data_IF_617644655728
#
_entry.id   IF_617644655728
#
_cell.length_a   1.000
_cell.length_b   1.000
_cell.length_c   1.000
_cell.angle_alpha   90.00
_cell.angle_beta   90.00
_cell.angle_gamma   90.00
#
_symmetry.space_group_name_H-M   'P 1'
#
loop_
_entity.id
_entity.type
_entity.pdbx_description
1 polymer ?
#
# COMPACT_ATOMS: atom_id res chain seq x y z
N UNK A 1 12.79 -3.74 -13.50
CA UNK A 1 12.17 -4.47 -13.06
C UNK A 1 12.48 -4.68 -11.80
N UNK A 2 12.19 -4.52 -10.49
CA UNK A 2 12.51 -5.12 -9.30
C UNK A 2 12.27 -6.24 -9.10
N UNK A 3 13.72 -7.60 -8.86
CA UNK A 3 13.75 -8.62 -8.70
C UNK A 3 13.22 -8.98 -7.50
N UNK A 4 11.53 -9.75 -7.61
CA UNK A 4 11.54 -10.00 -5.71
C UNK A 4 12.10 -11.04 -5.29
N UNK A 5 12.83 -12.27 -5.72
CA UNK A 5 13.82 -13.21 -5.07
C UNK A 5 15.10 -12.85 -4.37
N UNK A 6 15.37 -11.18 -4.84
CA UNK A 6 16.83 -10.27 -4.46
C UNK A 6 16.39 -10.10 -3.12
N UNK A 7 14.46 -9.36 -2.28
CA UNK A 7 13.94 -8.85 -1.24
C UNK A 7 13.95 -10.16 -0.01
N UNK A 8 14.28 -9.78 0.52
CA UNK A 8 13.89 -10.21 2.16
C UNK A 8 12.49 -10.08 2.12
N UNK A 9 11.52 -10.58 1.57
CA UNK A 9 10.03 -9.89 2.05
C UNK A 9 9.62 -11.08 3.05
N UNK A 10 8.58 -10.02 3.79
CA UNK A 10 8.08 -10.20 5.11
C UNK A 10 6.87 -11.79 4.85
N UNK A 11 6.22 -12.05 5.67
CA UNK A 11 5.20 -12.84 5.76
C UNK A 11 3.85 -12.20 5.28
N UNK A 12 2.81 -12.56 4.64
CA UNK A 12 2.04 -11.48 3.61
C UNK A 12 1.30 -11.42 4.53
N UNK A 13 0.73 -9.81 4.60
CA UNK A 13 -0.48 -9.60 5.75
C UNK A 13 -1.84 -9.00 4.66
N UNK A 14 -2.61 -10.03 5.29
CA UNK A 14 -4.05 -10.33 4.86
C UNK A 14 -4.81 -9.18 5.50
N UNK A 15 -5.38 -8.00 4.18
CA UNK A 15 -6.12 -6.93 5.00
C UNK A 15 -7.34 -7.46 4.73
N UNK A 16 -8.07 -8.63 3.70
CA UNK A 16 -9.23 -8.75 3.41
C UNK A 16 -9.46 -9.85 2.73
N UNK A 17 -10.65 -10.90 3.32
CA UNK A 17 -10.95 -11.77 3.13
C UNK A 17 -12.17 -11.78 2.18
N UNK A 18 -12.67 -12.07 1.46
CA UNK A 18 -14.30 -11.90 0.78
C UNK A 18 -14.53 -13.35 0.28
N UNK A 19 -16.02 -13.54 0.69
CA UNK A 19 -16.70 -14.90 0.00
C UNK A 19 -17.74 -14.21 -0.94
N UNK A 20 -17.44 -14.28 -2.44
CA UNK A 20 -18.16 -13.80 -3.45
C UNK A 20 -18.85 -15.41 -4.41
N UNK A 21 -19.78 -14.98 -4.83
CA UNK A 21 -20.82 -15.98 -5.26
C UNK A 21 -21.03 -15.86 -6.88
N UNK A 22 -21.31 -16.34 -7.62
CA UNK A 22 -21.56 -17.00 -9.05
C UNK A 22 -22.65 -17.58 -9.10
N UNK A 23 -24.31 -16.72 -9.27
CA UNK A 23 -25.27 -17.43 -9.19
C UNK A 23 -25.38 -18.21 -11.05
N UNK A 24 -25.45 -19.12 -10.84
CA UNK A 24 -25.71 -20.72 -12.40
C UNK A 24 -27.12 -21.40 -12.12
N UNK A 25 -27.75 -21.94 -13.04
CA UNK A 25 -28.95 -22.77 -12.92
C UNK A 25 -28.65 -23.79 -12.11
N UNK A 26 -27.95 -24.39 -11.45
CA UNK A 26 -27.28 -25.19 -10.74
C UNK A 26 -27.34 -24.76 -9.31
N UNK A 27 -27.33 -23.51 -8.99
CA UNK A 27 -27.33 -22.73 -7.90
C UNK A 27 -26.40 -21.79 -7.44
N UNK A 28 -25.44 -21.09 -6.35
CA UNK A 28 -24.84 -20.83 -6.23
C UNK A 28 -23.20 -21.28 -5.81
N UNK A 29 -21.96 -20.30 -6.62
CA UNK A 29 -21.14 -21.50 -6.64
C UNK A 29 -20.07 -20.06 -5.84
N UNK A 30 -19.93 -20.56 -5.06
CA UNK A 30 -18.85 -19.48 -4.22
C UNK A 30 -17.33 -19.92 -4.77
N UNK A 31 -16.22 -18.67 -3.93
CA UNK A 31 -15.46 -18.75 -4.46
C UNK A 31 -14.50 -17.52 -2.80
N UNK A 32 -13.54 -17.87 -2.76
CA UNK A 32 -13.19 -16.50 -1.73
C UNK A 32 -12.46 -15.37 -2.77
N UNK A 33 -12.46 -14.26 -2.46
CA UNK A 33 -11.48 -13.12 -2.96
C UNK A 33 -10.58 -13.20 -1.81
N UNK A 34 -8.89 -12.63 -1.74
CA UNK A 34 -8.22 -12.10 -0.97
C UNK A 34 -7.33 -10.90 -1.06
N UNK A 35 -7.20 -9.66 -0.44
CA UNK A 35 -6.62 -8.73 -0.61
C UNK A 35 -5.62 -8.69 -0.15
N UNK A 36 -4.21 -9.06 0.03
CA UNK A 36 -2.80 -9.04 0.46
C UNK A 36 -1.76 -8.09 0.30
N UNK A 37 -1.01 -7.53 1.31
CA UNK A 37 0.24 -6.80 1.05
C UNK A 37 1.27 -7.67 1.37
N UNK A 38 2.40 -7.26 0.72
CA UNK A 38 3.73 -7.93 0.76
C UNK A 38 4.99 -7.03 0.95
N UNK A 39 5.57 -6.68 1.59
CA UNK A 39 7.21 -5.72 1.64
C UNK A 39 8.24 -6.17 2.35
N UNK A 40 9.49 -5.67 2.27
CA UNK A 40 10.52 -6.11 3.49
C UNK A 40 10.84 -5.21 3.85
N UNK A 41 10.17 -4.54 4.30
CA UNK A 41 10.04 -3.40 5.79
C UNK A 41 11.09 -2.22 5.59
N UNK A 42 11.74 -2.17 4.17
CA UNK A 42 12.66 -1.52 4.33
C UNK A 42 12.34 -0.83 2.62
N UNK A 43 11.05 -0.20 2.39
CA UNK A 43 10.76 0.62 1.51
C UNK A 43 10.10 0.15 -0.05
N UNK A 44 10.06 -1.33 0.21
CA UNK A 44 9.62 -1.56 -1.17
C UNK A 44 8.12 -2.47 -0.43
N UNK A 45 7.15 -2.34 -1.44
CA UNK A 45 5.96 -3.07 -0.79
C UNK A 45 4.70 -3.27 -2.62
N UNK A 46 4.34 -4.08 -2.20
CA UNK A 46 3.14 -4.72 -3.28
C UNK A 46 2.28 -4.97 -2.86
N UNK A 47 1.25 -4.77 -3.30
CA UNK A 47 -0.29 -5.30 -3.22
C UNK A 47 -1.02 -6.54 -4.35
N UNK A 48 -2.04 -7.25 -4.15
CA UNK A 48 -2.23 -8.31 -5.12
C UNK A 48 -3.46 -8.64 -4.27
N UNK A 49 -4.38 -9.59 -5.42
CA UNK A 49 -5.75 -9.67 -5.35
C UNK A 49 -6.10 -11.42 -5.63
N UNK A 50 -6.55 -11.99 -5.28
CA UNK A 50 -6.63 -13.53 -5.57
C UNK A 50 -7.67 -13.63 -5.31
N UNK A 51 -8.44 -14.45 -6.24
CA UNK A 51 -9.62 -15.52 -6.45
C UNK A 51 -9.53 -16.95 -6.39
N UNK A 52 -9.51 -17.73 -5.72
CA UNK A 52 -10.02 -18.84 -5.64
C UNK A 52 -11.46 -19.94 -5.43
N UNK A 53 -11.39 -21.37 -5.56
CA UNK A 53 -12.04 -21.98 -5.04
C UNK A 53 -12.14 -22.00 -3.05
N UNK A 54 -10.44 -22.27 -2.53
CA UNK A 54 -10.10 -21.86 -1.32
C UNK A 54 -10.06 -20.51 -0.64
N UNK A 55 -9.57 -20.63 0.70
CA UNK A 55 -9.34 -20.00 1.33
C UNK A 55 -7.77 -19.26 0.77
N UNK A 56 -7.12 -20.34 1.35
CA UNK A 56 -5.52 -20.27 1.26
C UNK A 56 -4.98 -20.26 -0.29
N UNK A 57 -5.80 -21.05 -1.01
CA UNK A 57 -5.43 -20.57 -2.85
C UNK A 57 -5.70 -19.36 -3.06
N UNK A 58 -7.31 -18.75 -2.60
CA UNK A 58 -6.99 -17.18 -3.14
C UNK A 58 -5.59 -16.15 -2.29
N UNK A 59 -5.39 -16.53 -1.54
CA UNK A 59 -3.87 -15.60 -0.86
C UNK A 59 -3.32 -15.96 -1.22
N UNK A 60 -2.60 -17.39 -2.30
CA UNK A 60 -1.16 -17.70 -2.87
C UNK A 60 -1.55 -16.69 -3.84
N UNK A 61 -2.60 -17.02 -4.59
CA UNK A 61 -2.95 -15.94 -5.82
C UNK A 61 -2.32 -14.63 -5.62
N UNK A 62 -2.99 -14.12 -4.53
CA UNK A 62 -2.80 -12.30 -4.17
C UNK A 62 -0.96 -12.23 -4.16
N UNK A 63 -0.56 -13.46 -3.50
CA UNK A 63 1.00 -13.24 -2.87
C UNK A 63 1.30 -13.45 -3.65
N UNK A 64 1.68 -14.38 -5.04
CA UNK A 64 2.07 -14.07 -6.24
C UNK A 64 2.04 -12.79 -6.98
N UNK A 65 0.39 -11.78 -6.90
CA UNK A 65 0.49 -10.76 -7.83
C UNK A 65 1.03 -9.72 -7.14
N UNK A 66 0.69 -9.63 -5.57
CA UNK A 66 1.92 -8.81 -5.37
C UNK A 66 3.50 -8.88 -5.22
N UNK A 67 4.21 -9.90 -5.28
CA UNK A 67 5.29 -10.34 -5.62
C UNK A 67 5.75 -9.50 -7.05
N UNK A 68 4.90 -9.32 -8.22
CA UNK A 68 5.02 -8.65 -9.39
C UNK A 68 4.89 -7.35 -9.96
N UNK A 69 3.77 -6.96 -8.61
CA UNK A 69 3.75 -5.42 -8.57
C UNK A 69 4.46 -4.60 -7.09
N UNK A 70 5.75 -5.13 -7.25
CA UNK A 70 6.86 -4.37 -6.15
C UNK A 70 6.78 -2.66 -6.76
N UNK A 71 6.76 -1.71 -5.73
CA UNK A 71 6.89 -0.39 -6.23
C UNK A 71 7.91 -0.10 -4.66
N UNK A 72 8.95 0.04 -5.13
CA UNK A 72 9.94 1.36 -4.32
C UNK A 72 9.17 2.31 -3.73
N UNK A 73 9.33 2.86 -2.58
CA UNK A 73 8.52 4.18 -2.24
C UNK A 73 9.74 5.06 -1.38
N UNK A 74 9.96 6.41 -1.25
CA UNK A 74 10.63 7.22 -0.72
C UNK A 74 10.09 7.09 1.03
N UNK A 75 11.16 6.54 1.72
CA UNK A 75 10.94 7.04 3.26
C UNK A 75 12.31 8.00 3.81
N UNK A 76 11.80 8.66 4.49
CA UNK A 76 12.75 9.48 5.33
C UNK A 76 12.73 9.67 6.88
N UNK A 77 13.78 8.93 7.31
CA UNK A 77 14.11 9.14 8.89
C UNK A 77 12.62 7.92 9.22
N UNK A 78 12.18 7.04 8.56
CA UNK A 78 10.99 6.52 9.07
C UNK A 78 9.73 6.45 9.23
N UNK A 79 9.65 8.18 8.39
CA UNK A 79 8.15 8.92 7.84
C UNK A 79 7.96 9.02 6.61
N UNK A 80 7.26 9.73 6.14
CA UNK A 80 7.14 10.06 4.42
C UNK A 80 7.48 11.46 4.60
N UNK A 81 7.95 11.74 3.14
CA UNK A 81 8.60 13.52 2.87
C UNK A 81 7.84 14.41 3.39
N UNK A 82 6.72 14.24 2.15
CA UNK A 82 5.53 15.54 2.79
C UNK A 82 4.60 14.73 2.67
N UNK A 83 3.01 15.74 3.12
CA UNK A 83 1.74 15.44 3.34
C UNK A 83 1.20 15.67 2.27
N UNK A 84 0.48 13.93 1.75
CA UNK A 84 -0.36 13.90 0.10
C UNK A 84 -1.35 13.75 0.50
N UNK A 85 -2.37 13.86 -0.31
CA UNK A 85 -3.62 13.55 -0.48
C UNK A 85 -3.73 13.31 -1.96
N UNK A 86 -4.17 11.38 -1.96
CA UNK A 86 -4.71 10.93 -3.09
C UNK A 86 -6.31 10.15 -3.33
N UNK A 87 -6.59 10.27 -4.29
CA UNK A 87 -7.96 9.49 -4.53
C UNK A 87 -8.17 8.32 -5.54
N UNK A 88 -8.26 7.22 -5.26
CA UNK A 88 -8.86 6.00 -6.17
C UNK A 88 -10.31 5.81 -6.19
N UNK A 89 -10.98 5.62 -7.53
CA UNK A 89 -12.18 5.88 -7.71
C UNK A 89 -13.21 6.50 -6.22
N UNK A 90 -13.66 6.55 -5.32
CA UNK A 90 -14.95 7.23 -4.45
C UNK A 90 -13.88 7.03 -3.00
N UNK A 91 -12.55 6.42 -2.38
CA UNK A 91 -12.00 6.78 -1.85
C UNK A 91 -11.32 7.70 -1.73
N UNK A 92 -10.90 8.59 -1.01
CA UNK A 92 -9.66 9.11 -0.67
C UNK A 92 -8.63 9.18 0.42
N UNK A 93 -7.61 9.40 0.62
CA UNK A 93 -6.43 9.06 1.39
C UNK A 93 -5.51 10.28 1.65
N UNK A 94 -5.48 10.62 3.16
CA UNK A 94 -4.29 11.52 3.12
C UNK A 94 -3.27 10.90 4.10
N UNK A 95 -2.52 11.10 3.72
CA UNK A 95 -1.00 10.49 4.59
C UNK A 95 -0.26 11.82 4.77
N UNK A 96 0.09 11.99 6.28
CA UNK A 96 0.61 13.29 7.04
C UNK A 96 2.10 13.08 7.84
N UNK A 97 3.35 13.20 7.40
CA UNK A 97 5.02 12.54 8.51
C UNK A 97 3.95 13.36 9.71
N UNK A 98 4.72 12.81 10.52
CA UNK A 98 4.58 12.43 12.41
C UNK A 98 5.90 12.32 12.74
N UNK A 99 6.18 13.02 13.60
CA UNK A 99 6.96 13.42 14.71
C UNK A 99 7.47 12.15 15.17
N UNK A 100 8.90 11.43 15.58
CA UNK A 100 9.46 9.89 16.24
C UNK A 100 8.78 9.83 17.20
N UNK A 101 8.32 8.64 17.65
CA UNK A 101 7.60 8.34 18.65
C UNK A 101 6.09 8.50 18.30
N UNK A 102 5.41 8.89 17.48
CA UNK A 102 3.64 9.07 16.72
C UNK A 102 3.04 7.68 16.62
N UNK A 103 4.21 7.09 16.48
CA UNK A 103 3.80 5.40 15.66
C UNK A 103 3.09 5.45 13.96
N UNK A 104 2.35 4.43 13.78
CA UNK A 104 1.27 4.45 12.99
C UNK A 104 0.02 4.85 13.12
N UNK A 105 -0.65 5.39 13.33
CA UNK A 105 -1.93 6.30 13.42
C UNK A 105 -2.96 6.00 12.17
N UNK A 106 -3.53 4.82 11.93
CA UNK A 106 -3.89 4.80 9.98
C UNK A 106 -5.27 3.40 10.95
N UNK A 107 -6.26 3.89 9.69
CA UNK A 107 -7.10 2.45 9.61
C UNK A 107 -6.60 1.20 9.11
N UNK A 108 -7.22 0.49 9.33
CA UNK A 108 -6.95 -1.00 9.04
C UNK A 108 -5.85 -1.50 7.67
N UNK A 109 -6.94 -1.17 7.21
CA UNK A 109 -6.32 -1.35 5.01
C UNK A 109 -4.99 -0.38 4.68
N UNK A 110 -5.19 0.96 5.85
CA UNK A 110 -3.73 1.40 5.11
C UNK A 110 -2.54 1.33 6.63
N UNK A 111 -2.80 1.09 7.58
CA UNK A 111 -1.82 0.15 8.92
C UNK A 111 -0.69 -0.85 8.05
N UNK A 112 -2.08 -1.85 7.21
CA UNK A 112 -1.32 -3.46 7.03
C UNK A 112 -0.44 -2.72 5.96
N UNK A 113 -0.35 -1.63 4.55
CA UNK A 113 0.38 -1.16 4.02
C UNK A 113 1.66 -0.47 4.62
N UNK A 114 1.35 0.62 5.78
CA UNK A 114 2.71 0.99 6.16
C UNK A 114 3.52 0.15 6.94
N UNK A 115 2.94 -0.99 7.57
CA UNK A 115 3.75 -1.68 8.46
C UNK A 115 4.83 -2.19 7.63
N UNK A 116 4.23 -2.64 6.14
CA UNK A 116 5.27 -3.75 5.18
C UNK A 116 6.18 -2.76 4.35
N UNK A 117 5.74 -1.92 4.15
CA UNK A 117 6.84 -0.56 3.34
C UNK A 117 7.66 -0.51 4.88
N UNK A 118 7.72 -0.17 6.38
CA UNK A 118 8.59 0.16 6.97
C UNK A 118 8.39 1.20 7.73
N UNK A 119 7.41 1.68 7.72
CA UNK A 119 6.87 3.56 8.29
C UNK A 119 6.49 3.46 9.68
N UNK A 120 7.13 3.84 10.26
CA UNK A 120 7.31 3.83 11.88
C UNK A 120 6.02 4.76 12.14
N UNK A 121 6.72 6.17 11.74
CA UNK A 121 5.91 7.06 12.41
C UNK A 121 4.72 7.62 11.28
N UNK A 122 3.17 8.17 11.14
CA UNK A 122 2.32 8.52 10.52
C UNK A 122 0.90 8.70 10.86
N UNK A 123 0.16 10.07 10.54
CA UNK A 123 -0.80 10.59 10.46
C UNK A 123 -1.44 9.71 9.22
N UNK A 124 -2.48 9.70 9.14
CA UNK A 124 -3.72 8.99 8.40
C UNK A 124 -5.23 9.16 8.81
N UNK A 125 -5.50 9.69 7.21
CA UNK A 125 -7.26 10.23 7.78
C UNK A 125 -8.16 9.40 6.34
N UNK A 126 -8.89 8.51 5.54
CA UNK A 126 -9.37 8.49 4.80
C UNK A 126 -10.46 9.41 4.81
N UNK A 127 -10.99 9.72 3.48
CA UNK A 127 -12.36 10.55 3.84
C UNK A 127 -13.25 9.64 2.34
N UNK A 128 -14.49 9.86 2.16
CA UNK A 128 -15.52 8.93 1.32
C UNK A 128 -15.73 7.38 1.74
N UNK A 129 -15.17 6.41 0.68
CA UNK A 129 -15.87 5.53 0.52
C UNK A 129 -14.78 4.41 1.60
N UNK A 130 -15.12 3.54 2.43
CA UNK A 130 -14.65 2.35 3.34
C UNK A 130 -14.26 1.14 2.57
N UNK A 131 -14.43 1.36 1.57
CA UNK A 131 -14.16 -0.19 0.41
C UNK A 131 -12.27 -0.36 0.57
N UNK A 132 -11.90 -1.63 1.47
CA UNK A 132 -10.47 -2.00 1.48
C UNK A 132 -9.76 -1.43 0.40
N UNK A 133 -9.97 -2.62 -0.72
CA UNK A 133 -9.35 -2.65 -1.99
C UNK A 133 -9.34 -1.13 -1.93
N UNK A 134 -10.34 -0.11 -2.74
CA UNK A 134 -10.02 1.16 -3.03
C UNK A 134 -9.22 1.95 -2.15
N UNK A 135 -8.97 1.78 -0.87
CA UNK A 135 -8.01 2.44 0.17
C UNK A 135 -6.45 1.99 -0.32
N UNK A 136 -6.66 0.73 -0.39
CA UNK A 136 -5.25 0.08 -0.50
C UNK A 136 -4.57 0.67 -1.52
N UNK A 137 -5.67 0.48 -2.88
CA UNK A 137 -5.11 1.11 -4.26
C UNK A 137 -4.64 3.00 -4.18
N UNK A 138 -5.77 3.29 -3.00
CA UNK A 138 -5.89 4.87 -3.03
C UNK A 138 -4.26 5.18 -2.03
N UNK A 139 -4.28 4.39 -1.15
CA UNK A 139 -2.44 4.78 -0.06
C UNK A 139 -1.61 4.54 -1.32
N UNK A 140 -1.58 3.26 -2.14
CA UNK A 140 -0.23 2.93 -2.94
C UNK A 140 -0.17 3.55 -4.27
N UNK A 141 -1.30 4.55 -4.29
CA UNK A 141 -0.73 5.89 -5.37
C UNK A 141 -0.28 6.70 -4.89
N UNK A 142 -0.72 7.22 -3.42
CA UNK A 142 -0.08 8.39 -3.01
C UNK A 142 1.25 7.91 -2.11
N UNK A 143 1.62 6.23 -1.89
CA UNK A 143 2.82 6.77 -1.86
C UNK A 143 3.67 6.27 -2.68
N UNK A 144 3.12 6.08 -4.23
CA UNK A 144 4.01 6.48 -5.20
C UNK A 144 4.66 7.66 -6.08
N UNK A 145 3.21 8.91 -5.73
CA UNK A 145 3.14 10.20 -6.10
C UNK A 145 3.96 11.06 -4.80
N UNK A 146 4.95 10.53 -4.13
CA UNK A 146 5.83 10.85 -3.59
C UNK A 146 7.11 11.23 -3.96
N UNK A 147 7.53 12.66 -3.55
CA UNK A 147 8.56 13.16 -4.11
C UNK A 147 9.80 13.61 -3.25
N UNK A 148 10.94 12.78 -3.60
CA UNK A 148 12.01 13.56 -2.16
C UNK A 148 12.65 14.51 -2.95
N UNK A 149 12.91 15.33 -1.54
CA UNK A 149 13.59 16.82 -1.96
C UNK A 149 14.82 17.06 -2.99
N UNK A 150 15.63 15.65 -2.81
CA UNK A 150 16.95 15.77 -3.71
C UNK A 150 16.30 15.55 -4.90
N UNK A 151 15.41 14.56 -5.45
CA UNK A 151 14.63 14.09 -6.77
C UNK A 151 14.11 15.54 -7.32
N UNK A 152 13.63 16.52 -6.91
CA UNK A 152 12.95 17.64 -6.76
C UNK A 152 13.99 18.88 -7.30
N UNK A 153 14.99 19.13 -6.41
CA UNK A 153 16.48 20.26 -6.22
C UNK A 153 16.86 19.46 -7.88
N UNK A 154 17.06 18.59 -8.24
CA UNK A 154 17.68 18.32 -9.63
C UNK A 154 16.67 18.70 -10.65
N UNK A 155 15.39 18.25 -10.35
CA UNK A 155 14.65 18.59 -11.32
C UNK A 155 14.83 20.04 -11.61
N UNK A 156 14.29 20.74 -11.09
CA UNK A 156 14.34 22.26 -10.67
C UNK A 156 15.50 23.16 -10.84
N UNK A 157 16.58 22.20 -11.15
CA UNK A 157 18.24 23.23 -10.79
C UNK A 157 18.51 23.99 -9.71
N UNK A 158 17.84 23.87 -9.03
CA UNK A 158 17.66 25.14 -7.56
C UNK A 158 18.80 24.19 -6.37
N UNK A 159 18.98 24.98 -5.77
CA UNK A 159 19.81 24.21 -4.01
C UNK A 159 19.18 23.54 -3.50
N UNK A 160 19.15 22.68 -2.55
CA UNK A 160 18.25 22.20 -1.63
C UNK A 160 17.76 22.82 -0.18
N UNK A 161 18.37 23.93 -0.06
CA UNK A 161 18.42 24.91 1.11
C UNK A 161 17.31 25.54 0.45
N UNK A 162 17.02 26.09 -1.01
CA UNK A 162 15.83 27.18 -1.43
C UNK A 162 14.29 26.83 -1.33
N UNK A 163 14.64 25.06 -1.30
CA UNK A 163 13.39 24.27 -1.54
C UNK A 163 12.66 24.04 -0.09
N UNK A 164 13.48 24.34 0.69
CA UNK A 164 13.10 24.34 1.71
C UNK A 164 12.84 25.93 2.93
N UNK A 165 12.93 26.86 1.94
CA UNK A 165 12.60 28.28 2.42
C UNK A 165 11.53 28.15 1.78
#
# INVERSE_FOLDING_TARGET
MINPAELDLQEENVIKVTRVAKVTSRGKNFRFGALVVIGDGKGHVGIGQGKAGEVMSAINKAKEEAKQNIVKIDLINGTIPHKIVSRYSASKVMLKPAAPGTGIIAGAAVRAVMEQVGIKNILTKRFGSNNPLNVTKATMKALNDLQDAVSISNKRGISIKDIFN
#
